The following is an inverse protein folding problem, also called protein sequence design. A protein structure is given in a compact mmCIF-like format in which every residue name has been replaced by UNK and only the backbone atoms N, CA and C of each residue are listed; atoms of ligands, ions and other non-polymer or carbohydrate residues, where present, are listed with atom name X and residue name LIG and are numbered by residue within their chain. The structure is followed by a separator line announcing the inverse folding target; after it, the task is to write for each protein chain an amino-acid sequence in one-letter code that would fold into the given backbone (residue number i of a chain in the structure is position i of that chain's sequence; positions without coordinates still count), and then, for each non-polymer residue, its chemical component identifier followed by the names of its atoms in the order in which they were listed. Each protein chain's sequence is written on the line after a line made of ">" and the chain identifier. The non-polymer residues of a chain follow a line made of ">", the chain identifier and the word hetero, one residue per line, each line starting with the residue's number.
data_IF_460974632327
#
_entry.id   IF_460974632327
#
_cell.length_a   1.000
_cell.length_b   1.000
_cell.length_c   1.000
_cell.angle_alpha   90.00
_cell.angle_beta   90.00
_cell.angle_gamma   90.00
#
_symmetry.space_group_name_H-M   'P 1'
#
loop_
_entity.id
_entity.type
_entity.pdbx_description
1 polymer ?
#
# COMPACT_ATOMS: atom_id res chain seq x y z
N UNK A 1 -36.57 23.35 -10.19
CA UNK A 1 -36.57 23.56 -8.98
C UNK A 1 -35.51 22.96 -8.54
N UNK A 2 -34.09 23.18 -8.14
CA UNK A 2 -33.52 22.88 -7.21
C UNK A 2 -33.73 22.58 -5.84
N UNK A 3 -33.50 21.40 -4.87
CA UNK A 3 -33.77 21.21 -3.69
C UNK A 3 -34.80 20.68 -3.28
N UNK A 4 -35.44 19.80 -3.61
CA UNK A 4 -36.48 19.13 -3.31
C UNK A 4 -36.06 17.95 -2.65
N UNK A 5 -34.76 17.43 -2.38
CA UNK A 5 -34.30 16.41 -1.75
C UNK A 5 -33.35 16.78 -1.05
N UNK A 6 -32.28 16.49 0.29
CA UNK A 6 -31.26 16.35 0.33
C UNK A 6 -30.06 16.00 -0.66
N UNK A 7 -29.37 16.82 -0.71
CA UNK A 7 -27.86 16.30 -1.96
C UNK A 7 -27.68 15.01 -1.47
N UNK A 8 -27.27 13.79 -1.80
CA UNK A 8 -26.27 12.70 -1.54
C UNK A 8 -25.28 12.97 -1.48
N UNK A 9 -24.61 13.95 -2.02
CA UNK A 9 -23.21 14.43 -2.10
C UNK A 9 -23.27 16.28 -2.32
N UNK A 10 -22.29 16.18 -1.28
CA UNK A 10 -21.83 17.74 -1.33
C UNK A 10 -21.41 18.45 -2.49
N UNK A 11 -21.75 19.49 -2.73
CA UNK A 11 -22.12 20.46 -4.06
C UNK A 11 -20.24 20.68 -4.73
N UNK A 12 -19.44 20.63 -3.47
CA UNK A 12 -17.92 20.63 -4.31
C UNK A 12 -17.34 19.46 -4.65
N UNK A 13 -18.14 18.38 -3.66
CA UNK A 13 -17.54 17.41 -4.31
C UNK A 13 -18.16 16.88 -5.68
N UNK A 14 -19.33 17.32 -6.29
CA UNK A 14 -19.95 17.00 -7.38
C UNK A 14 -19.44 18.10 -8.22
N UNK A 15 -18.59 19.11 -8.41
CA UNK A 15 -18.43 19.98 -9.30
C UNK A 15 -16.86 19.42 -9.26
N UNK A 16 -15.95 18.87 -8.79
CA UNK A 16 -14.82 18.79 -8.92
C UNK A 16 -14.91 17.29 -9.75
N UNK A 17 -15.69 16.58 -9.59
CA UNK A 17 -15.91 15.13 -10.25
C UNK A 17 -16.48 15.78 -11.88
N UNK A 18 -17.13 16.61 -12.39
CA UNK A 18 -17.35 17.52 -12.90
C UNK A 18 -15.88 18.16 -13.90
N UNK A 19 -15.34 18.89 -13.02
CA UNK A 19 -14.04 18.89 -13.48
C UNK A 19 -13.27 17.91 -14.40
N UNK A 20 -12.91 16.79 -13.57
CA UNK A 20 -12.18 15.46 -13.79
C UNK A 20 -12.71 14.64 -15.12
N UNK A 21 -13.72 15.01 -15.13
CA UNK A 21 -15.02 14.15 -16.54
C UNK A 21 -14.68 15.47 -17.53
N UNK A 22 -14.71 16.69 -17.94
CA UNK A 22 -14.43 17.62 -18.49
C UNK A 22 -12.80 17.07 -19.07
N UNK A 23 -11.73 17.27 -17.71
CA UNK A 23 -10.43 16.79 -18.08
C UNK A 23 -9.83 15.79 -19.06
N UNK A 24 -10.81 14.83 -18.29
CA UNK A 24 -10.64 13.36 -18.85
C UNK A 24 -11.26 13.61 -20.64
N UNK A 25 -12.33 14.03 -20.85
CA UNK A 25 -12.84 14.61 -21.88
C UNK A 25 -11.68 14.88 -23.10
N UNK A 26 -11.44 16.13 -22.86
CA UNK A 26 -10.01 16.81 -23.33
C UNK A 26 -9.03 16.22 -23.65
N UNK A 27 -8.93 14.82 -22.70
CA UNK A 27 -7.44 14.16 -23.12
C UNK A 27 -7.66 13.49 -24.34
N UNK A 28 -9.28 13.09 -24.47
CA UNK A 28 -9.73 11.73 -25.53
C UNK A 28 -8.73 10.42 -24.97
N UNK A 29 -8.68 9.48 -26.28
CA UNK A 29 -7.74 8.57 -26.71
C UNK A 29 -6.77 8.71 -25.72
N UNK A 30 -5.96 9.33 -25.45
CA UNK A 30 -4.80 10.17 -24.96
C UNK A 30 -4.72 9.43 -23.34
N UNK A 31 -5.90 9.70 -22.51
CA UNK A 31 -6.27 9.54 -21.08
C UNK A 31 -6.57 7.76 -21.74
N UNK A 32 -4.83 6.59 -20.89
CA UNK A 32 -5.63 5.51 -21.21
C UNK A 32 -4.79 4.79 -20.09
N UNK A 33 -5.17 4.03 -19.17
CA UNK A 33 -4.69 3.27 -17.91
C UNK A 33 -3.82 2.23 -18.49
N UNK A 34 -2.98 2.06 -19.97
CA UNK A 34 -2.31 1.11 -20.30
C UNK A 34 -0.98 1.02 -19.59
N UNK A 35 -0.35 2.35 -18.77
CA UNK A 35 0.77 2.22 -18.39
C UNK A 35 1.00 4.02 -17.54
N UNK A 36 1.96 2.99 -16.60
CA UNK A 36 1.93 4.50 -15.63
C UNK A 36 1.92 5.66 -15.94
N UNK A 37 2.86 5.89 -16.97
CA UNK A 37 2.80 6.95 -17.25
C UNK A 37 2.30 8.14 -18.21
N UNK A 38 1.23 7.04 -18.76
CA UNK A 38 0.35 7.82 -19.85
C UNK A 38 -0.48 8.73 -19.70
N UNK A 39 -0.87 9.65 -20.49
CA UNK A 39 -0.78 11.33 -20.49
C UNK A 39 -0.23 11.74 -19.52
N UNK A 40 0.76 11.68 -18.61
CA UNK A 40 1.52 12.44 -17.90
C UNK A 40 2.91 12.84 -18.44
N UNK A 41 3.55 12.80 -19.40
CA UNK A 41 5.08 12.55 -20.12
C UNK A 41 4.55 13.65 -21.32
N UNK A 42 5.20 14.72 -20.95
CA UNK A 42 4.67 15.86 -21.77
C UNK A 42 5.73 16.69 -22.65
N UNK A 43 6.03 16.60 -23.18
CA UNK A 43 7.22 17.69 -24.78
C UNK A 43 7.31 19.18 -24.26
N UNK A 44 8.28 19.17 -23.71
CA UNK A 44 8.24 20.69 -24.01
C UNK A 44 8.41 21.68 -25.29
N UNK A 45 8.36 21.07 -26.05
CA UNK A 45 9.26 21.79 -27.08
C UNK A 45 7.99 22.21 -27.99
N UNK A 46 6.39 21.52 -28.19
CA UNK A 46 5.29 20.84 -28.82
C UNK A 46 4.20 20.75 -28.40
N UNK A 47 4.08 20.27 -26.43
CA UNK A 47 3.35 20.11 -25.80
C UNK A 47 2.78 18.54 -25.71
N UNK A 48 3.05 17.54 -26.69
CA UNK A 48 2.45 16.58 -27.12
C UNK A 48 3.08 15.74 -26.10
N UNK A 49 2.41 14.55 -25.98
CA UNK A 49 2.99 13.21 -24.94
C UNK A 49 3.72 12.51 -25.81
N UNK A 50 4.62 11.87 -24.84
CA UNK A 50 5.34 10.42 -24.83
C UNK A 50 4.18 9.26 -24.78
N UNK A 51 4.65 8.00 -25.42
CA UNK A 51 4.02 6.82 -25.14
C UNK A 51 5.32 5.41 -24.92
N UNK A 52 4.65 4.86 -24.33
CA UNK A 52 5.62 3.30 -24.53
C UNK A 52 5.81 2.80 -25.76
N UNK A 53 7.12 2.51 -25.96
CA UNK A 53 7.30 1.83 -27.27
C UNK A 53 8.11 0.64 -27.12
N UNK A 54 7.70 -0.70 -27.44
CA UNK A 54 8.70 -1.92 -27.45
C UNK A 54 9.91 -2.20 -27.92
N UNK A 55 11.02 -1.63 -28.06
CA UNK A 55 12.64 -1.71 -28.78
C UNK A 55 12.83 -3.56 -28.78
N UNK A 56 13.58 -3.73 -30.11
CA UNK A 56 14.28 -4.91 -29.98
C UNK A 56 13.44 -6.31 -29.71
N UNK A 57 11.79 -6.37 -29.97
CA UNK A 57 10.75 -7.50 -30.32
C UNK A 57 11.54 -8.67 -30.35
N UNK A 58 11.43 -9.83 -29.64
CA UNK A 58 11.76 -11.22 -29.94
C UNK A 58 12.99 -11.48 -29.91
N UNK A 59 13.84 -10.43 -29.11
CA UNK A 59 15.39 -10.61 -28.90
C UNK A 59 15.62 -10.89 -27.25
N UNK A 60 16.79 -10.93 -26.90
CA UNK A 60 17.33 -10.78 -25.56
C UNK A 60 17.56 -9.71 -25.11
N UNK A 61 17.65 -8.78 -26.04
CA UNK A 61 17.74 -7.04 -25.87
C UNK A 61 16.24 -6.61 -26.05
N UNK A 62 15.22 -7.31 -25.71
CA UNK A 62 13.78 -6.82 -25.64
C UNK A 62 13.37 -5.56 -24.43
N UNK A 63 13.50 -4.17 -24.88
CA UNK A 63 13.38 -3.17 -23.92
C UNK A 63 12.37 -2.52 -24.06
N UNK A 64 11.33 -1.46 -23.09
CA UNK A 64 10.55 -0.49 -23.21
C UNK A 64 11.06 0.77 -23.26
N UNK A 65 11.10 1.30 -24.00
CA UNK A 65 11.47 3.35 -23.43
C UNK A 65 10.37 4.18 -24.22
N UNK A 66 10.40 5.24 -23.47
CA UNK A 66 9.44 6.44 -23.85
C UNK A 66 10.05 7.62 -24.31
N UNK A 67 9.16 7.19 -25.93
CA UNK A 67 8.82 8.48 -26.82
C UNK A 67 8.49 9.16 -27.05
N UNK A 68 8.32 10.36 -27.55
CA UNK A 68 7.55 11.08 -27.87
C UNK A 68 6.54 10.88 -29.39
N UNK A 69 4.93 10.89 -29.16
CA UNK A 69 4.57 9.59 -30.06
C UNK A 69 4.73 10.78 -31.70
N UNK A 70 4.35 12.07 -31.72
CA UNK A 70 4.77 12.49 -33.08
C UNK A 70 6.15 12.69 -33.51
N UNK A 71 7.29 12.06 -32.92
CA UNK A 71 8.82 12.07 -33.62
C UNK A 71 9.30 11.88 -35.21
N UNK A 72 7.63 10.84 -35.49
CA UNK A 72 8.37 10.34 -37.13
C UNK A 72 7.09 11.09 -38.07
N UNK A 73 5.89 11.65 -37.11
CA UNK A 73 4.80 11.88 -38.18
C UNK A 73 5.34 13.04 -39.29
N UNK A 74 4.91 13.09 -40.24
CA UNK A 74 5.51 13.87 -41.28
C UNK A 74 4.66 15.09 -41.34
N UNK A 75 5.07 16.12 -41.72
CA UNK A 75 4.57 17.76 -41.78
C UNK A 75 4.55 18.22 -40.17
N UNK A 76 4.83 17.88 -38.92
CA UNK A 76 5.07 17.96 -37.65
C UNK A 76 6.53 18.33 -37.34
N UNK A 77 6.50 19.50 -36.02
CA UNK A 77 7.65 19.54 -35.75
C UNK A 77 8.77 18.38 -35.14
N UNK A 78 9.96 18.36 -35.85
CA UNK A 78 11.03 17.44 -35.32
C UNK A 78 11.78 17.90 -33.70
N UNK A 79 10.89 17.92 -32.67
CA UNK A 79 11.38 17.96 -31.30
C UNK A 79 12.37 17.35 -31.55
N UNK A 80 13.43 17.75 -30.41
CA UNK A 80 15.39 17.13 -30.39
C UNK A 80 14.76 16.26 -29.13
N UNK A 81 13.80 15.96 -28.46
CA UNK A 81 13.49 15.32 -27.35
C UNK A 81 13.85 13.90 -27.24
N UNK A 82 14.77 13.72 -25.99
CA UNK A 82 15.02 12.38 -25.97
C UNK A 82 14.49 11.12 -25.98
N UNK A 83 14.85 9.76 -26.08
CA UNK A 83 14.16 8.36 -25.52
C UNK A 83 14.53 8.09 -23.89
N UNK A 84 13.38 7.97 -23.29
CA UNK A 84 13.41 7.75 -21.78
C UNK A 84 13.03 6.33 -21.39
N UNK A 85 13.64 5.57 -20.42
CA UNK A 85 13.89 4.65 -19.99
C UNK A 85 12.94 5.08 -18.69
N UNK A 86 11.90 3.60 -17.88
CA UNK A 86 11.75 4.02 -16.81
C UNK A 86 11.99 4.77 -15.84
N UNK A 87 13.45 3.95 -15.62
CA UNK A 87 14.21 4.21 -14.59
C UNK A 87 14.85 5.85 -14.41
N UNK A 88 15.13 6.71 -15.62
CA UNK A 88 15.09 7.74 -16.03
C UNK A 88 14.22 8.63 -15.76
N UNK A 89 12.75 8.08 -16.04
CA UNK A 89 11.43 9.05 -15.59
C UNK A 89 11.35 9.00 -14.11
N UNK A 90 11.62 7.87 -13.47
CA UNK A 90 11.36 7.76 -11.77
C UNK A 90 12.54 8.29 -11.45
N UNK A 91 13.61 8.68 -12.02
CA UNK A 91 15.08 9.14 -10.95
C UNK A 91 14.88 10.92 -10.87
N UNK A 92 14.04 11.37 -12.56
CA UNK A 92 14.02 12.81 -12.87
C UNK A 92 12.51 13.25 -12.05
N UNK A 93 11.43 12.19 -11.82
CA UNK A 93 10.32 12.71 -10.87
C UNK A 93 11.06 12.68 -9.91
N UNK A 94 11.63 12.04 -9.19
CA UNK A 94 12.22 11.76 -7.59
C UNK A 94 12.80 13.57 -7.48
N UNK A 95 13.63 13.47 -8.68
CA UNK A 95 14.65 15.05 -8.21
C UNK A 95 13.99 16.09 -8.40
N UNK A 96 12.44 16.11 -9.42
CA UNK A 96 11.76 17.38 -9.27
C UNK A 96 10.92 17.15 -8.39
N UNK A 97 10.38 16.57 -7.69
CA UNK A 97 9.45 16.46 -6.60
C UNK A 97 10.07 17.29 -5.16
N UNK A 98 11.34 15.86 -5.20
CA UNK A 98 12.45 16.90 -3.94
C UNK A 98 12.80 18.17 -4.12
N UNK A 99 12.52 18.84 -5.40
CA UNK A 99 13.23 20.50 -5.17
C UNK A 99 11.76 20.97 -4.88
N UNK A 100 10.50 20.73 -5.02
CA UNK A 100 9.34 21.50 -4.74
C UNK A 100 8.68 21.26 -3.42
N UNK A 101 9.11 20.56 -2.81
CA UNK A 101 8.64 20.07 -1.44
C UNK A 101 9.84 20.76 -0.58
N UNK A 102 8.70 22.39 -0.20
CA UNK A 102 9.52 23.15 0.77
C UNK A 102 9.55 21.99 1.94
N UNK A 103 8.80 21.65 2.86
CA UNK A 103 8.92 21.22 4.36
C UNK A 103 8.87 19.17 4.20
N UNK A 104 10.35 18.86 3.93
CA UNK A 104 10.33 17.28 3.83
C UNK A 104 10.24 17.08 4.97
N UNK A 105 10.60 18.11 6.20
CA UNK A 105 11.19 17.33 7.45
C UNK A 105 9.74 16.79 7.89
N UNK A 106 8.96 17.74 7.89
CA UNK A 106 7.64 17.72 8.54
C UNK A 106 6.62 16.96 7.84
N UNK A 107 6.52 16.49 6.98
CA UNK A 107 6.27 15.09 5.91
C UNK A 107 6.92 14.37 6.35
N UNK A 108 7.85 14.28 6.86
CA UNK A 108 8.33 12.55 7.11
C UNK A 108 8.03 12.43 8.03
N UNK A 109 8.00 13.10 8.76
CA UNK A 109 7.90 13.00 10.22
C UNK A 109 5.98 12.67 10.55
N UNK A 110 5.00 13.29 9.71
CA UNK A 110 4.18 13.26 9.66
C UNK A 110 3.70 11.55 9.60
N UNK A 111 4.61 11.46 8.20
CA UNK A 111 4.46 9.67 7.53
C UNK A 111 4.98 8.74 8.40
N UNK A 112 5.61 8.95 9.58
CA UNK A 112 6.36 8.07 10.29
C UNK A 112 5.21 8.46 11.78
N UNK A 113 4.93 8.93 12.18
CA UNK A 113 3.80 9.32 12.91
C UNK A 113 2.43 8.32 12.58
N UNK A 114 1.89 8.22 11.10
CA UNK A 114 1.18 7.26 10.78
C UNK A 114 1.38 6.13 10.60
N UNK A 115 2.29 5.69 10.08
CA UNK A 115 3.47 4.53 10.35
C UNK A 115 3.25 4.48 11.76
N UNK A 116 3.89 4.59 12.84
CA UNK A 116 4.04 3.95 14.41
C UNK A 116 2.26 4.12 14.43
N UNK A 117 1.39 4.72 14.69
CA UNK A 117 0.11 4.62 14.84
C UNK A 117 -0.35 3.57 14.10
N UNK A 118 -0.40 3.16 13.02
CA UNK A 118 -0.69 1.93 11.97
C UNK A 118 -0.20 0.76 12.48
N UNK A 119 0.97 0.78 13.02
CA UNK A 119 2.04 -0.40 13.18
C UNK A 119 2.72 -0.84 14.94
N UNK A 120 1.99 0.26 15.95
CA UNK A 120 1.92 -0.09 16.82
C UNK A 120 1.78 -1.51 17.71
N UNK A 121 2.31 -2.48 17.70
CA UNK A 121 1.93 -3.65 17.93
C UNK A 121 2.18 -3.81 19.56
N UNK A 122 2.36 -3.08 20.78
CA UNK A 122 3.05 -3.20 21.66
C UNK A 122 1.91 -3.50 22.83
N UNK A 123 0.87 -3.30 22.44
CA UNK A 123 -0.10 -3.91 23.22
C UNK A 123 -0.37 -5.44 23.30
N UNK A 124 -0.88 -5.71 21.55
CA UNK A 124 -0.59 -7.15 21.54
C UNK A 124 0.63 -8.15 21.34
N UNK A 125 1.95 -7.30 21.76
CA UNK A 125 2.94 -8.19 22.26
C UNK A 125 2.72 -7.95 23.87
N UNK A 126 3.08 -6.95 24.65
CA UNK A 126 2.33 -7.27 26.15
C UNK A 126 1.19 -8.51 26.63
N UNK A 127 0.16 -8.49 25.75
CA UNK A 127 -1.09 -9.82 25.96
C UNK A 127 -0.04 -10.86 25.21
N UNK A 128 0.58 -11.20 24.22
CA UNK A 128 1.10 -12.09 23.61
C UNK A 128 2.08 -12.48 25.38
N UNK A 129 2.70 -11.88 25.99
CA UNK A 129 3.89 -12.01 27.34
C UNK A 129 3.10 -12.61 28.07
N UNK A 130 1.95 -11.59 28.24
CA UNK A 130 0.51 -12.06 29.16
C UNK A 130 0.53 -13.66 29.96
N UNK A 131 -0.08 -13.53 27.91
CA UNK A 131 -0.42 -15.38 27.97
C UNK A 131 0.42 -16.26 28.35
N UNK A 132 1.41 -16.42 27.81
CA UNK A 132 2.09 -17.00 27.71
C UNK A 132 3.28 -17.06 28.91
N UNK A 133 3.28 -16.05 29.93
CA UNK A 133 3.94 -16.32 31.10
C UNK A 133 2.11 -17.15 32.39
N UNK A 134 1.17 -16.92 32.29
CA UNK A 134 0.03 -17.74 32.58
C UNK A 134 -0.03 -18.96 31.68
N UNK A 135 0.41 -19.52 31.10
CA UNK A 135 0.90 -20.55 30.40
C UNK A 135 1.48 -21.24 31.02
N UNK A 136 2.65 -20.84 31.12
CA UNK A 136 3.51 -21.27 31.59
C UNK A 136 3.90 -21.77 32.77
N UNK A 137 2.88 -21.13 33.93
CA UNK A 137 2.15 -21.75 35.18
C UNK A 137 1.53 -22.46 35.45
N UNK A 138 0.27 -22.79 34.33
CA UNK A 138 -0.53 -23.61 34.29
C UNK A 138 0.04 -24.97 33.79
N UNK A 139 1.24 -25.35 32.78
CA UNK A 139 1.93 -26.18 32.48
C UNK A 139 2.50 -26.93 33.66
N UNK A 140 3.30 -26.19 34.90
CA UNK A 140 4.18 -26.05 35.77
C UNK A 140 3.36 -26.98 36.53
N UNK A 141 2.10 -25.90 36.71
CA UNK A 141 1.01 -27.04 38.10
C UNK A 141 0.61 -28.67 37.58
N UNK A 142 0.18 -28.42 36.48
CA UNK A 142 -0.32 -29.91 35.33
C UNK A 142 1.02 -30.51 35.67
N UNK A 143 1.98 -30.47 35.37
CA UNK A 143 3.27 -31.21 35.17
C UNK A 143 3.27 -31.68 36.83
N UNK A 144 3.15 -30.97 38.08
CA UNK A 144 3.29 -31.35 39.56
C UNK A 144 2.10 -32.22 39.87
N UNK A 145 1.43 -32.18 39.23
CA UNK A 145 -0.09 -32.72 39.90
C UNK A 145 0.16 -34.27 39.22
N UNK A 146 0.49 -34.46 37.81
CA UNK A 146 0.83 -35.48 37.48
C UNK A 146 1.66 -36.46 37.71
N UNK A 147 2.63 -35.55 38.67
CA UNK A 147 3.63 -36.45 39.32
C UNK A 147 3.40 -36.70 40.91
N UNK A 148 2.31 -35.86 41.23
CA UNK A 148 1.90 -36.40 42.93
C UNK A 148 1.04 -37.55 42.38
N UNK A 149 0.10 -37.71 41.47
CA UNK A 149 -0.23 -38.22 41.45
C UNK A 149 0.14 -40.33 41.25
N UNK A 150 1.57 -39.68 40.59
CA UNK A 150 2.40 -41.29 40.57
C UNK A 150 3.06 -41.61 41.38
N UNK A 151 2.70 -40.79 42.66
CA UNK A 151 3.53 -41.20 43.89
C UNK A 151 2.48 -41.39 45.10
N UNK A 152 1.18 -41.18 44.98
CA UNK A 152 0.07 -41.55 45.86
C UNK A 152 -1.13 -42.47 45.36
N UNK A 153 -1.09 -43.44 45.73
CA UNK A 153 -2.42 -43.95 45.67
C UNK A 153 -3.73 -43.54 45.51
N UNK A 154 -3.91 -42.51 45.33
CA UNK A 154 -5.17 -41.50 46.38
C UNK A 154 -6.04 -41.31 44.65
N UNK A 155 -7.14 -41.34 45.41
CA UNK A 155 -8.86 -41.76 44.84
C UNK A 155 -8.98 -41.14 43.17
N UNK A 156 -8.76 -41.94 42.11
CA UNK A 156 -9.02 -41.67 40.60
C UNK A 156 -10.31 -40.52 40.14
N UNK A 157 -10.91 -39.91 41.23
CA UNK A 157 -11.49 -39.21 40.85
C UNK A 157 -11.53 -37.98 41.64
N UNK A 158 -10.39 -37.20 42.39
CA UNK A 158 -9.65 -36.31 43.40
C UNK A 158 -9.37 -35.85 41.84
N UNK A 159 -7.75 -36.34 41.75
CA UNK A 159 -7.10 -35.96 40.11
C UNK A 159 -7.73 -35.84 39.42
N UNK A 160 -8.86 -36.25 38.74
CA UNK A 160 -9.22 -36.13 37.40
C UNK A 160 -10.14 -34.27 37.49
N UNK A 161 -10.56 -34.48 38.87
CA UNK A 161 -11.22 -33.07 38.80
C UNK A 161 -10.34 -32.02 38.99
N UNK A 162 -9.18 -31.99 39.62
CA UNK A 162 -8.20 -31.16 39.63
C UNK A 162 -7.14 -30.90 38.81
N UNK A 163 -6.93 -32.09 37.40
CA UNK A 163 -6.62 -31.96 36.27
C UNK A 163 -7.88 -31.01 35.14
N UNK A 164 -9.35 -31.49 35.06
CA UNK A 164 -9.72 -30.71 34.00
C UNK A 164 -10.11 -29.14 34.72
N UNK A 165 -9.78 -28.93 36.23
CA UNK A 165 -10.26 -27.62 36.43
C UNK A 165 -8.90 -27.19 35.90
N UNK A 166 -7.81 -27.17 36.00
CA UNK A 166 -6.80 -26.86 35.34
C UNK A 166 -6.91 -26.57 34.11
N UNK A 167 -7.22 -27.54 32.96
CA UNK A 167 -7.36 -27.74 31.88
C UNK A 167 -8.34 -26.96 31.00
N UNK A 168 -9.57 -26.65 31.68
CA UNK A 168 -10.63 -26.01 31.67
C UNK A 168 -10.11 -23.92 31.84
N UNK A 169 -10.06 -23.65 33.10
CA UNK A 169 -9.19 -22.53 33.24
C UNK A 169 -8.23 -21.86 32.42
N UNK A 170 -8.10 -22.35 30.98
CA UNK A 170 -7.29 -22.25 29.79
C UNK A 170 -8.32 -21.54 28.48
N UNK A 171 -9.68 -21.96 28.85
CA UNK A 171 -10.47 -21.71 27.75
C UNK A 171 -10.94 -20.33 27.64
N UNK A 172 -10.20 -19.70 28.49
CA UNK A 172 -10.99 -18.20 28.55
C UNK A 172 -10.03 -17.03 27.75
#
# INVERSE_FOLDING_TARGET
>A
MENSHPAIIERDMWELVQVEMKRRDNLGAKYSATDIFSSKLVCSDCGGFYGKKKWHSNTAYERFVYQYNSKFQKGKCRCQTPHLTEAEIKEKFIEAYNLTIEDKERITNDLKEVINLLTDTTELEKGIEQINAELSVVVELAAKTIKENSKSNEDSIDYENKYQSLVNGMKH
#
